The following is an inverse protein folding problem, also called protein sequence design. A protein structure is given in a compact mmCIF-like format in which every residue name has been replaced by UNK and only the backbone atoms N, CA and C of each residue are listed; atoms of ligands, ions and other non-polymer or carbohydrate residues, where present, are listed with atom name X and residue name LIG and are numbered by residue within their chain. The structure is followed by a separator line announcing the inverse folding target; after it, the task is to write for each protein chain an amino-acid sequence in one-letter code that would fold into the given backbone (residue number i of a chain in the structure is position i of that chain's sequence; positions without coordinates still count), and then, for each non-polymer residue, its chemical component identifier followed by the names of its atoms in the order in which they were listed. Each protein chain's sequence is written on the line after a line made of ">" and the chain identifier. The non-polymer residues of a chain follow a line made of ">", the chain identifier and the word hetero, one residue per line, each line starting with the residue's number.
data_IF_494955772796
#
_entry.id   IF_494955772796
#
_cell.length_a   1.000
_cell.length_b   1.000
_cell.length_c   1.000
_cell.angle_alpha   90.00
_cell.angle_beta   90.00
_cell.angle_gamma   90.00
#
_symmetry.space_group_name_H-M   'P 1'
#
loop_
_entity.id
_entity.type
_entity.pdbx_description
1 polymer ?
#
# COMPACT_ATOMS: atom_id res chain seq x y z
N UNK A 1 -7.47 13.79 -17.68
CA UNK A 1 -7.25 12.00 -17.17
C UNK A 1 -5.62 11.77 -17.13
N UNK A 2 -5.49 11.77 -15.60
CA UNK A 2 -3.55 11.33 -15.34
C UNK A 2 -3.17 9.91 -15.62
N UNK A 3 -2.69 9.64 -15.87
CA UNK A 3 -1.87 8.75 -16.07
C UNK A 3 -1.86 8.02 -14.68
N UNK A 4 -1.99 7.11 -14.41
CA UNK A 4 -1.44 6.18 -13.37
C UNK A 4 0.55 6.04 -13.46
N UNK A 5 1.13 6.79 -12.57
CA UNK A 5 2.56 6.91 -12.73
C UNK A 5 3.14 5.22 -12.47
N UNK A 6 3.71 4.49 -13.39
CA UNK A 6 3.99 3.45 -13.36
C UNK A 6 5.85 3.33 -13.04
N UNK A 7 5.90 3.19 -11.40
CA UNK A 7 7.24 3.00 -11.24
C UNK A 7 7.73 1.49 -11.76
N UNK A 8 7.16 0.91 -12.86
CA UNK A 8 8.23 -0.07 -13.26
C UNK A 8 9.60 -0.49 -13.10
N UNK A 9 9.59 -1.64 -12.43
CA UNK A 9 10.58 -2.42 -12.41
C UNK A 9 10.33 -3.64 -13.31
N UNK A 10 10.67 -3.87 -14.33
CA UNK A 10 10.30 -5.24 -14.80
C UNK A 10 11.82 -5.80 -14.70
N UNK A 11 11.17 -6.91 -13.44
CA UNK A 11 12.24 -7.83 -13.10
C UNK A 11 11.61 -9.33 -13.77
N UNK A 12 12.07 -10.08 -14.45
CA UNK A 12 12.22 -11.04 -15.40
C UNK A 12 12.99 -12.16 -15.01
N UNK A 13 13.14 -12.27 -13.47
CA UNK A 13 14.13 -13.23 -12.85
C UNK A 13 13.24 -14.30 -11.90
N UNK A 14 14.21 -15.52 -12.00
CA UNK A 14 13.26 -16.26 -11.31
C UNK A 14 13.64 -16.10 -9.95
N UNK A 15 12.82 -15.52 -8.91
CA UNK A 15 13.03 -15.31 -7.47
C UNK A 15 13.03 -16.42 -6.93
N UNK A 16 13.89 -16.36 -5.56
CA UNK A 16 13.79 -17.77 -4.63
C UNK A 16 12.95 -18.35 -4.19
N UNK A 17 12.47 -18.71 -3.46
CA UNK A 17 11.30 -19.35 -2.85
C UNK A 17 11.49 -18.52 -1.14
N UNK A 18 12.94 -18.51 -1.08
CA UNK A 18 13.16 -17.79 -0.10
C UNK A 18 12.72 -15.95 0.30
N UNK A 19 12.72 -15.61 -1.56
CA UNK A 19 12.82 -14.34 -1.51
C UNK A 19 10.81 -13.89 -1.43
N UNK A 20 10.17 -15.04 -1.84
CA UNK A 20 8.87 -14.88 -1.82
C UNK A 20 8.46 -14.74 -0.13
N UNK A 21 9.26 -15.99 0.55
CA UNK A 21 8.71 -15.42 2.05
C UNK A 21 9.10 -14.47 2.62
N UNK A 22 10.56 -13.97 2.48
CA UNK A 22 10.65 -12.64 3.35
C UNK A 22 9.94 -11.56 2.87
N UNK A 23 8.96 -11.74 1.49
CA UNK A 23 8.33 -10.46 0.38
C UNK A 23 7.06 -10.71 1.34
N UNK A 24 6.23 -11.21 1.86
CA UNK A 24 5.36 -11.44 2.31
C UNK A 24 5.45 -11.52 3.81
N UNK A 25 6.37 -11.86 4.29
CA UNK A 25 6.52 -11.78 6.03
C UNK A 25 6.75 -10.12 5.85
N UNK A 26 7.34 -9.23 5.65
CA UNK A 26 7.64 -7.76 5.28
C UNK A 26 6.30 -6.97 4.96
N UNK A 27 5.61 -7.79 3.95
CA UNK A 27 4.35 -7.00 3.92
C UNK A 27 3.38 -6.92 5.11
N UNK A 28 2.89 -8.42 5.43
CA UNK A 28 2.29 -8.47 6.49
C UNK A 28 2.79 -8.24 8.46
N UNK A 29 4.11 -7.50 8.38
CA UNK A 29 4.69 -7.10 9.60
C UNK A 29 4.82 -5.42 9.02
N UNK A 30 4.69 -4.93 7.94
CA UNK A 30 3.96 -3.52 7.35
C UNK A 30 2.90 -2.99 7.60
N UNK A 31 1.83 -4.01 7.51
CA UNK A 31 0.32 -4.19 7.25
C UNK A 31 0.09 -3.38 8.74
N UNK A 32 0.46 -3.92 9.54
CA UNK A 32 -0.78 -3.35 10.97
C UNK A 32 0.09 -2.21 11.99
N UNK A 33 1.18 -1.71 11.61
CA UNK A 33 1.89 -0.87 12.37
C UNK A 33 1.58 0.32 11.57
N UNK A 34 1.58 0.15 9.96
CA UNK A 34 0.90 1.37 9.38
C UNK A 34 -0.30 1.82 9.54
N UNK A 35 -1.34 0.88 9.76
CA UNK A 35 -2.37 1.04 10.06
C UNK A 35 -3.15 1.74 11.91
N UNK A 36 -2.02 1.50 12.58
CA UNK A 36 -2.16 2.27 13.53
C UNK A 36 -1.58 3.44 13.82
N UNK A 37 -0.10 4.08 12.91
CA UNK A 37 -0.13 5.10 12.76
C UNK A 37 -0.90 6.04 11.94
N UNK A 38 -1.50 5.61 10.95
CA UNK A 38 -2.83 6.51 10.68
C UNK A 38 -3.77 6.34 11.73
N UNK A 39 -4.31 5.96 11.99
CA UNK A 39 -4.97 6.11 13.23
C UNK A 39 -4.66 7.16 14.42
N UNK A 40 -3.64 6.97 14.25
CA UNK A 40 -2.42 7.84 15.81
C UNK A 40 -3.01 9.28 15.14
N UNK A 41 -2.41 9.56 13.66
CA UNK A 41 -2.46 10.95 12.82
C UNK A 41 -3.37 11.44 13.02
N UNK A 42 -4.30 10.52 12.72
CA UNK A 42 -5.99 11.70 12.39
C UNK A 42 -6.26 11.62 13.77
N UNK A 43 -6.00 11.00 15.14
CA UNK A 43 -6.55 11.18 16.33
C UNK A 43 -5.56 12.20 16.85
N UNK A 44 -4.31 12.65 16.60
CA UNK A 44 -3.82 13.61 16.82
C UNK A 44 -4.22 15.54 16.27
N UNK A 45 -5.15 14.89 14.62
CA UNK A 45 -5.20 16.18 14.29
C UNK A 45 -7.02 15.98 13.93
N UNK A 46 -8.04 15.09 15.49
CA UNK A 46 -8.93 15.42 15.35
C UNK A 46 -9.95 16.78 15.52
N UNK A 47 -9.12 17.49 16.26
CA UNK A 47 -9.76 19.13 16.53
C UNK A 47 -9.38 19.75 15.59
N UNK A 48 -8.58 19.89 14.41
CA UNK A 48 -8.40 20.88 12.84
C UNK A 48 -9.96 20.45 12.64
N UNK A 49 -10.79 21.63 12.49
CA UNK A 49 -11.63 21.43 11.53
C UNK A 49 -11.36 22.77 10.93
N UNK A 50 -12.50 22.48 9.91
CA UNK A 50 -12.61 24.10 8.74
C UNK A 50 -13.42 24.66 9.67
N UNK A 51 -14.26 26.16 8.81
CA UNK A 51 -15.27 27.44 8.88
C UNK A 51 -16.25 26.21 9.07
N UNK A 52 -16.82 25.39 8.67
CA UNK A 52 -18.27 24.38 8.59
C UNK A 52 -18.17 23.30 9.68
N UNK A 53 -16.79 23.15 10.46
CA UNK A 53 -16.94 22.26 11.41
C UNK A 53 -16.48 20.75 10.68
N UNK A 54 -15.85 20.95 9.49
CA UNK A 54 -15.32 19.39 9.07
C UNK A 54 -13.99 19.11 9.35
N UNK A 55 -13.91 17.96 9.52
CA UNK A 55 -12.35 17.41 9.84
C UNK A 55 -11.17 17.96 8.71
N UNK A 56 -10.05 18.24 9.09
CA UNK A 56 -9.63 18.99 7.82
C UNK A 56 -8.60 17.53 7.80
N UNK A 57 -8.35 16.70 8.18
CA UNK A 57 -7.48 15.31 8.02
C UNK A 57 -8.36 14.44 8.10
N UNK A 58 -8.67 13.32 7.43
CA UNK A 58 -9.28 12.42 7.40
C UNK A 58 -8.76 10.52 6.46
N UNK A 59 -9.01 9.83 6.14
CA UNK A 59 -8.81 8.71 6.38
C UNK A 59 -9.44 8.91 4.47
N UNK A 60 -8.15 9.06 3.56
CA UNK A 60 -8.93 8.39 2.41
C UNK A 60 -9.13 6.87 1.94
N UNK A 61 -10.09 6.56 2.15
CA UNK A 61 -9.70 5.04 2.28
C UNK A 61 -8.71 3.77 2.30
N UNK A 62 -8.90 2.65 1.06
CA UNK A 62 -7.67 2.13 1.23
C UNK A 62 -7.12 2.05 -0.19
N UNK A 63 -6.02 2.09 -0.60
CA UNK A 63 -5.21 2.53 -1.74
C UNK A 63 -5.45 0.97 -2.21
N UNK A 64 -4.96 0.80 -3.75
CA UNK A 64 -5.01 -0.76 -4.09
C UNK A 64 -3.35 -1.23 -3.86
N UNK A 65 -3.29 -2.62 -4.03
CA UNK A 65 -2.29 -3.48 -3.46
C UNK A 65 -0.95 -2.53 -4.32
N UNK A 66 -0.11 -2.23 -3.32
CA UNK A 66 1.29 -1.59 -3.32
C UNK A 66 2.46 -2.76 -3.47
N UNK A 67 3.55 -2.86 -4.25
CA UNK A 67 4.64 -3.54 -4.31
C UNK A 67 5.78 -3.05 -3.47
N UNK A 68 5.84 -3.97 -2.70
CA UNK A 68 6.95 -4.07 -1.88
C UNK A 68 8.28 -4.14 -2.09
N UNK A 69 9.33 -2.94 -1.96
CA UNK A 69 10.60 -3.03 -2.38
C UNK A 69 11.24 -3.38 -1.02
N UNK A 70 11.93 -5.37 -1.32
CA UNK A 70 12.81 -5.06 -0.58
C UNK A 70 14.43 -5.64 -1.08
N UNK A 71 15.14 -5.76 -0.36
CA UNK A 71 17.04 -6.42 -1.07
C UNK A 71 16.99 -6.84 -2.19
N UNK A 72 15.92 -8.01 -2.33
CA UNK A 72 15.46 -9.61 -2.69
C UNK A 72 14.97 -8.90 -4.27
N UNK A 73 14.48 -7.83 -4.47
CA UNK A 73 14.15 -6.81 -5.52
C UNK A 73 12.29 -6.65 -5.28
N UNK A 74 11.90 -6.19 -6.38
CA UNK A 74 10.47 -5.79 -6.31
C UNK A 74 9.26 -6.91 -6.49
N UNK A 75 9.89 -8.36 -6.16
CA UNK A 75 8.93 -9.13 -6.38
C UNK A 75 7.90 -9.22 -5.58
N UNK A 76 7.00 -8.73 -4.71
CA UNK A 76 6.14 -8.76 -4.02
C UNK A 76 5.10 -7.81 -4.84
N UNK A 77 4.49 -9.15 -5.74
CA UNK A 77 2.50 -8.65 -6.38
C UNK A 77 1.92 -9.85 -5.84
N UNK A 78 1.17 -10.01 -5.58
CA UNK A 78 0.17 -11.08 -4.80
C UNK A 78 -0.23 -11.79 -6.27
N UNK A 79 -0.18 -12.77 -6.49
CA UNK A 79 -0.71 -13.61 -7.88
C UNK A 79 -2.41 -13.78 -7.22
N UNK A 80 -2.96 -12.54 -8.02
CA UNK A 80 -4.61 -12.75 -7.80
C UNK A 80 -5.04 -12.83 -9.13
N UNK A 81 -5.09 -13.94 -9.19
CA UNK A 81 -6.38 -14.44 -10.45
C UNK A 81 -7.79 -14.03 -9.63
N UNK A 82 -7.64 -12.58 -10.39
CA UNK A 82 -9.28 -11.98 -9.57
C UNK A 82 -9.23 -10.78 -11.28
N UNK A 83 -10.36 -11.47 -12.33
CA UNK A 83 -10.61 -10.50 -13.11
C UNK A 83 -11.43 -9.26 -12.99
N UNK A 84 -10.64 -8.23 -13.18
CA UNK A 84 -11.28 -7.18 -13.35
C UNK A 84 -12.30 -6.76 -14.31
N UNK A 85 -13.69 -6.84 -13.59
CA UNK A 85 -14.64 -6.77 -15.13
C UNK A 85 -14.48 -5.61 -16.18
N UNK A 86 -14.54 -5.47 -17.31
CA UNK A 86 -14.49 -3.88 -17.60
C UNK A 86 -15.70 -3.26 -17.67
N UNK A 87 -15.86 -2.00 -17.14
CA UNK A 87 -17.28 -1.43 -17.36
C UNK A 87 -17.64 -0.88 -19.82
#
# INVERSE_FOLDING_TARGET
>A
MLAPIQNGVAGGESFSPIDEIVCEGARRMLTAPLQAEVAAHIAQHAGQVDGSGHRLIVRNGYHAEGTVLTSAGPSCRRSGSGAARPR
#
